data_IF_027067132889
#
_entry.id   IF_027067132889
#
_cell.length_a   1.000
_cell.length_b   1.000
_cell.length_c   1.000
_cell.angle_alpha   90.00
_cell.angle_beta   90.00
_cell.angle_gamma   90.00
#
_symmetry.space_group_name_H-M   'P 1'
#
loop_
_entity.id
_entity.type
_entity.pdbx_description
1 polymer ?
#
# COMPACT_ATOMS: atom_id res chain seq x y z
N UNK A 1 -9.80 -6.82 -13.66
CA UNK A 1 -8.57 -6.97 -13.85
C UNK A 1 -7.47 -7.06 -15.16
N UNK A 2 -8.59 -6.36 -16.57
CA UNK A 2 -7.68 -6.35 -17.16
C UNK A 2 -6.93 -5.02 -17.46
N UNK A 3 -7.34 -3.95 -16.65
CA UNK A 3 -6.57 -2.40 -16.58
C UNK A 3 -5.35 -2.78 -15.81
N UNK A 4 -5.22 -3.45 -15.02
CA UNK A 4 -3.95 -4.24 -14.77
C UNK A 4 -2.83 -4.83 -15.83
N UNK A 5 -3.13 -5.38 -16.52
CA UNK A 5 -2.76 -6.27 -17.76
C UNK A 5 -2.30 -5.23 -18.89
N UNK A 6 -3.63 -3.99 -19.28
CA UNK A 6 -3.11 -3.01 -20.18
C UNK A 6 -2.31 -2.01 -19.68
N UNK A 7 -2.13 -1.53 -18.46
CA UNK A 7 -0.47 -1.17 -17.70
C UNK A 7 0.68 -2.00 -18.07
N UNK A 8 0.53 -3.46 -17.75
CA UNK A 8 1.44 -3.97 -17.72
C UNK A 8 1.96 -3.81 -19.06
N UNK A 9 1.28 -4.15 -20.40
CA UNK A 9 1.83 -4.29 -21.90
C UNK A 9 1.59 -2.95 -22.36
N UNK A 10 1.16 -1.72 -21.90
CA UNK A 10 1.39 -0.36 -22.17
C UNK A 10 3.04 -0.17 -21.99
N UNK A 11 3.24 -0.27 -20.68
CA UNK A 11 5.08 -0.21 -20.29
C UNK A 11 5.65 -0.88 -21.03
N UNK A 12 5.81 -1.91 -21.13
CA UNK A 12 6.13 -3.22 -22.20
C UNK A 12 6.48 -2.68 -23.60
N UNK A 13 5.10 -2.07 -24.24
CA UNK A 13 5.15 -1.62 -25.96
C UNK A 13 6.10 -0.61 -25.41
N UNK A 14 5.70 0.61 -24.74
CA UNK A 14 5.62 2.16 -25.01
C UNK A 14 6.57 2.89 -23.87
N UNK A 15 6.98 2.38 -22.75
CA UNK A 15 7.79 2.65 -22.01
C UNK A 15 9.33 2.73 -22.48
N UNK A 16 10.00 3.88 -21.77
CA UNK A 16 11.27 3.74 -21.92
C UNK A 16 12.56 3.45 -20.90
N UNK A 17 13.80 3.15 -21.11
CA UNK A 17 14.28 2.47 -20.39
C UNK A 17 14.90 3.92 -19.80
N UNK A 18 15.01 3.80 -18.31
CA UNK A 18 15.77 4.67 -17.08
C UNK A 18 16.39 4.06 -16.28
N UNK A 19 17.53 4.34 -15.78
CA UNK A 19 18.71 4.06 -15.00
C UNK A 19 17.48 4.08 -13.81
N UNK A 20 17.83 3.53 -12.51
CA UNK A 20 17.39 3.76 -11.38
C UNK A 20 18.52 3.74 -9.94
N UNK A 21 17.88 4.29 -8.85
CA UNK A 21 18.64 4.27 -7.94
C UNK A 21 19.36 2.17 -7.34
N UNK A 22 18.24 1.61 -7.89
CA UNK A 22 18.88 0.06 -7.27
C UNK A 22 20.46 -0.52 -8.21
N UNK A 23 20.57 0.40 -9.20
CA UNK A 23 21.62 -0.13 -10.22
C UNK A 23 20.68 -1.05 -11.25
N UNK A 24 19.69 -1.51 -10.92
CA UNK A 24 19.15 -2.85 -11.74
C UNK A 24 18.40 -2.59 -13.39
N UNK A 25 17.97 -1.51 -13.46
CA UNK A 25 17.11 -0.05 -14.95
C UNK A 25 16.06 -0.84 -14.90
N UNK A 26 15.14 0.49 -15.48
CA UNK A 26 13.56 0.14 -15.31
C UNK A 26 13.29 0.31 -16.98
N UNK A 27 11.96 -0.09 -17.16
CA UNK A 27 11.13 0.18 -18.53
C UNK A 27 10.14 0.87 -17.62
N UNK A 28 9.97 2.41 -18.12
CA UNK A 28 9.01 3.15 -17.65
C UNK A 28 8.51 4.31 -18.39
N UNK A 29 6.97 4.36 -17.68
CA UNK A 29 6.06 5.03 -18.76
C UNK A 29 5.27 6.45 -17.63
N UNK A 30 5.42 7.49 -18.15
CA UNK A 30 4.89 8.45 -17.32
C UNK A 30 3.63 8.78 -17.62
N UNK A 31 3.03 9.17 -16.59
CA UNK A 31 1.16 9.25 -16.42
C UNK A 31 0.59 8.21 -16.86
N UNK A 32 -0.20 7.71 -16.31
CA UNK A 32 -1.55 6.10 -16.22
C UNK A 32 -2.42 6.46 -15.31
N UNK A 33 -4.18 5.83 -15.46
CA UNK A 33 -4.67 5.59 -14.69
C UNK A 33 -5.62 4.63 -14.70
N UNK A 34 -5.76 3.70 -13.93
CA UNK A 34 -6.39 2.97 -13.84
C UNK A 34 -7.76 2.64 -13.38
N UNK A 35 -9.23 2.34 -13.50
CA UNK A 35 -10.31 2.01 -12.60
C UNK A 35 -11.14 1.43 -12.44
N UNK A 36 -11.27 0.56 -11.34
CA UNK A 36 -11.33 -0.87 -10.44
C UNK A 36 -12.83 -0.41 -10.02
N UNK A 37 -14.05 -1.24 -10.30
CA UNK A 37 -15.45 -0.73 -9.66
C UNK A 37 -15.53 -1.92 -9.40
N UNK A 38 -15.70 -1.17 -7.88
CA UNK A 38 -15.98 -2.60 -6.19
C UNK A 38 -16.80 -3.03 -6.16
N UNK A 39 -17.89 -2.66 -7.08
CA UNK A 39 -19.28 -3.30 -7.06
C UNK A 39 -19.25 -4.71 -7.81
N UNK A 40 -18.25 -5.01 -8.58
CA UNK A 40 -17.72 -6.36 -9.41
C UNK A 40 -16.77 -6.87 -8.61
N UNK A 41 -16.75 -6.69 -7.30
CA UNK A 41 -15.65 -7.84 -7.01
C UNK A 41 -14.34 -7.01 -5.83
N UNK A 42 -13.67 -7.53 -5.02
CA UNK A 42 -12.52 -7.25 -4.52
C UNK A 42 -11.26 -7.49 -5.68
N UNK A 43 -10.57 -6.42 -6.04
CA UNK A 43 -9.24 -6.26 -6.84
C UNK A 43 -8.29 -6.88 -6.81
N UNK A 44 -8.00 -7.97 -6.03
CA UNK A 44 -7.28 -8.97 -6.22
C UNK A 44 -6.80 -10.02 -7.61
N UNK A 45 -5.62 -9.46 -8.01
CA UNK A 45 -5.20 -10.22 -8.89
C UNK A 45 -5.39 -11.72 -8.41
N UNK A 46 -5.95 -12.33 -10.11
CA UNK A 46 -6.23 -13.56 -9.76
C UNK A 46 -4.73 -14.39 -11.15
N UNK A 47 -4.38 -13.79 -11.85
CA UNK A 47 -3.15 -14.01 -13.23
C UNK A 47 -1.95 -14.12 -12.08
N UNK A 48 -1.59 -13.99 -10.70
CA UNK A 48 -0.92 -14.56 -9.83
C UNK A 48 -1.60 -14.66 -8.42
N UNK A 49 -0.89 -15.35 -7.85
CA UNK A 49 -1.78 -15.22 -5.99
C UNK A 49 -0.58 -14.06 -5.69
N UNK A 50 -1.30 -13.17 -5.00
CA UNK A 50 -0.76 -11.79 -4.13
C UNK A 50 -0.99 -12.55 -2.14
N UNK A 51 -0.60 -11.93 -1.73
CA UNK A 51 -0.36 -12.19 -0.46
C UNK A 51 -1.44 -11.23 0.47
N UNK A 52 -2.68 -11.67 0.49
CA UNK A 52 -3.52 -10.72 1.43
C UNK A 52 -3.21 -10.59 2.80
N UNK A 53 -2.52 -11.63 3.10
CA UNK A 53 -2.58 -11.37 4.78
C UNK A 53 -1.70 -10.12 4.91
N UNK A 54 -0.41 -9.96 4.48
CA UNK A 54 0.34 -9.29 4.43
C UNK A 54 -0.31 -7.53 3.84
N UNK A 55 -1.12 -7.56 3.13
CA UNK A 55 -2.11 -6.04 2.79
C UNK A 55 -2.35 -5.74 3.70
N UNK A 56 -3.42 -6.84 4.53
CA UNK A 56 -4.17 -6.61 5.64
C UNK A 56 -3.83 -5.45 6.71
N UNK A 57 -2.36 -6.72 7.50
CA UNK A 57 -1.51 -5.78 8.18
C UNK A 57 -0.85 -4.66 8.16
N UNK A 58 -0.51 -4.62 6.80
CA UNK A 58 0.04 -3.20 6.61
C UNK A 58 -0.69 -2.02 6.77
N UNK A 59 -1.86 -2.23 5.96
CA UNK A 59 -3.08 -1.21 5.72
C UNK A 59 -3.40 -1.23 7.69
N UNK A 60 -3.53 -2.05 8.20
CA UNK A 60 -4.36 -1.80 9.42
C UNK A 60 -3.15 -1.13 10.51
N UNK A 61 -1.51 -1.63 9.98
CA UNK A 61 -0.31 -0.64 10.74
C UNK A 61 -0.12 0.85 10.19
N UNK A 62 -0.53 1.40 9.22
CA UNK A 62 -0.46 2.51 8.46
C UNK A 62 -1.98 3.31 9.32
N UNK A 63 -3.42 2.49 9.65
CA UNK A 63 -4.16 3.37 10.35
C UNK A 63 -4.01 3.45 11.64
N UNK A 64 -3.35 2.29 12.09
CA UNK A 64 -3.07 2.78 13.69
C UNK A 64 -1.90 4.18 13.84
N UNK A 65 -1.33 4.11 12.95
CA UNK A 65 -0.51 5.23 12.42
C UNK A 65 1.39 5.03 13.06
N UNK A 66 1.28 3.67 13.31
CA UNK A 66 2.24 3.34 13.61
C UNK A 66 3.50 3.52 12.16
N UNK A 67 4.91 3.15 12.64
CA UNK A 67 5.97 3.22 12.29
C UNK A 67 7.24 2.06 12.58
N UNK A 68 7.33 1.75 13.72
CA UNK A 68 7.90 0.66 14.26
C UNK A 68 7.72 -0.68 13.11
N UNK A 69 8.44 -1.77 13.02
CA UNK A 69 8.06 -2.62 12.15
C UNK A 69 7.27 -4.14 13.26
N UNK A 70 7.50 -3.37 14.27
CA UNK A 70 7.85 -4.67 15.35
C UNK A 70 5.83 -5.64 14.94
N UNK A 71 5.56 -5.28 15.13
CA UNK A 71 3.81 -5.88 15.03
C UNK A 71 3.75 -6.05 13.76
N UNK A 72 4.15 -5.53 12.40
CA UNK A 72 4.15 -6.36 11.37
C UNK A 72 4.93 -7.72 11.25
N UNK A 73 5.89 -7.27 11.99
CA UNK A 73 6.91 -8.93 12.01
C UNK A 73 6.54 -9.93 13.47
N UNK A 74 5.56 -9.32 14.30
CA UNK A 74 5.35 -10.18 14.98
C UNK A 74 4.06 -10.99 14.27
N UNK A 75 3.41 -10.55 13.57
CA UNK A 75 2.21 -10.47 12.61
C UNK A 75 3.03 -11.46 11.18
N UNK A 76 4.15 -11.98 10.92
CA UNK A 76 4.71 -12.65 10.30
C UNK A 76 5.03 -11.81 8.65
N UNK A 77 4.74 -10.48 8.72
CA UNK A 77 4.71 -9.38 7.44
C UNK A 77 6.22 -8.92 7.49
N UNK A 78 6.75 -9.52 6.51
CA UNK A 78 8.13 -9.15 6.12
C UNK A 78 8.53 -8.09 5.24
N UNK A 79 7.45 -7.33 4.73
CA UNK A 79 7.70 -6.30 3.43
C UNK A 79 8.06 -4.78 3.41
N UNK A 80 8.65 -4.81 4.81
CA UNK A 80 9.52 -3.72 5.12
C UNK A 80 10.92 -3.73 6.45
N UNK A 81 11.24 -5.13 6.27
CA UNK A 81 12.13 -5.49 7.33
C UNK A 81 13.71 -4.82 6.10
N UNK A 82 13.72 -4.83 5.17
CA UNK A 82 14.91 -4.40 4.58
C UNK A 82 15.68 -3.26 4.78
N UNK A 83 14.54 -1.87 5.34
CA UNK A 83 15.11 -0.85 5.17
C UNK A 83 15.82 -0.53 6.80
N UNK A 84 14.96 -0.85 7.43
CA UNK A 84 15.44 -0.94 8.93
C UNK A 84 16.95 -1.56 9.05
N UNK A 85 16.87 -2.76 8.57
CA UNK A 85 18.07 -4.06 8.24
C UNK A 85 19.04 -3.34 7.99
N UNK A 86 19.11 -2.58 6.32
CA UNK A 86 20.45 -1.92 6.33
C UNK A 86 20.73 -0.69 7.29
N UNK A 87 19.67 0.14 7.72
CA UNK A 87 20.31 1.23 8.32
C UNK A 87 20.87 0.98 9.52
N UNK A 88 20.25 -0.78 10.80
CA UNK A 88 21.31 -1.48 11.33
C UNK A 88 22.30 -2.04 11.29
N UNK A 89 22.74 -2.26 10.01
CA UNK A 89 23.85 -2.66 9.35
C UNK A 89 25.17 -1.33 9.05
N UNK A 90 24.36 -0.29 9.36
CA UNK A 90 25.39 0.91 9.31
C UNK A 90 25.90 1.61 10.54
N UNK A 91 25.17 0.60 11.61
CA UNK A 91 25.28 1.15 12.74
C UNK A 91 26.53 0.35 13.31
N UNK A 92 26.95 1.21 14.60
CA UNK A 92 28.39 0.28 15.35
C UNK A 92 27.90 -0.72 16.40
N UNK A 93 26.74 -0.82 16.25
CA UNK A 93 26.18 -1.87 17.18
C UNK A 93 25.94 -3.20 16.29
N UNK A 94 26.25 -2.81 14.81
CA UNK A 94 26.54 -4.47 14.13
C UNK A 94 27.24 -5.16 14.17
N UNK A 95 26.80 -6.82 14.58
CA UNK A 95 27.20 -7.87 14.77
C UNK A 95 27.90 -8.75 13.83
N UNK A 96 27.55 -7.92 12.10
CA UNK A 96 27.01 -9.34 11.37
C UNK A 96 26.29 -10.28 11.17
N UNK A 97 24.99 -9.85 11.99
CA UNK A 97 23.60 -10.66 12.13
C UNK A 97 23.20 -10.70 10.66
N UNK A 98 22.91 -11.67 10.55
CA UNK A 98 21.87 -12.08 9.09
C UNK A 98 20.47 -11.09 9.43
N UNK A 99 19.65 -11.16 8.08
CA UNK A 99 18.21 -10.43 8.27
C UNK A 99 17.13 -11.28 9.15
N UNK A 100 17.62 -12.54 9.45
CA UNK A 100 16.93 -13.40 10.16
C UNK A 100 16.70 -13.12 11.27
N UNK A 101 18.12 -13.15 12.01
CA UNK A 101 18.51 -13.00 13.37
C UNK A 101 18.10 -11.57 13.59
N UNK A 102 18.33 -10.75 13.09
CA UNK A 102 17.82 -9.01 13.20
C UNK A 102 16.01 -9.32 13.31
N UNK A 103 15.16 -10.08 11.99
CA UNK A 103 13.99 -10.00 12.33
C UNK A 103 13.79 -10.70 13.70
N UNK A 104 14.82 -11.78 13.81
CA UNK A 104 14.23 -12.66 15.24
C UNK A 104 14.31 -11.12 16.57
N UNK A 105 15.09 -10.85 16.59
CA UNK A 105 15.62 -9.61 17.74
C UNK A 105 14.30 -8.78 17.56
N UNK A 106 13.89 -7.92 16.89
CA UNK A 106 12.79 -7.47 16.30
C UNK A 106 11.45 -7.55 17.01
N UNK A 107 11.28 -8.90 16.66
CA UNK A 107 10.13 -9.69 16.97
C UNK A 107 10.33 -10.01 18.86
N UNK A 108 11.23 -10.17 19.67
CA UNK A 108 11.65 -10.41 20.84
C UNK A 108 12.09 -9.64 22.09
N UNK A 109 12.73 -8.70 21.00
CA UNK A 109 13.60 -7.67 21.91
C UNK A 109 12.40 -6.23 22.15
N UNK A 110 12.35 -6.07 22.93
CA UNK A 110 11.24 -4.33 22.45
C UNK A 110 12.25 -3.08 22.28
N UNK A 111 13.19 -3.26 23.51
CA UNK A 111 14.39 -2.39 23.20
C UNK A 111 14.95 -2.19 22.24
N UNK A 112 15.17 -3.30 21.66
CA UNK A 112 16.32 -3.79 20.11
C UNK A 112 15.03 -3.06 19.32
N UNK A 113 14.00 -3.54 19.33
CA UNK A 113 12.70 -3.18 18.35
C UNK A 113 12.63 -1.35 18.19
N UNK A 114 12.62 -0.94 19.43
CA UNK A 114 12.32 0.65 19.32
C UNK A 114 13.84 1.70 18.80
N UNK A 115 14.87 0.80 19.46
CA UNK A 115 16.01 1.40 19.00
C UNK A 115 16.21 0.98 17.50
N UNK A 116 15.92 0.25 16.47
CA UNK A 116 16.30 -0.49 15.23
C UNK A 116 14.81 -0.50 14.61
N UNK A 117 13.94 -1.07 14.88
CA UNK A 117 12.41 -1.40 14.39
C UNK A 117 11.94 0.14 13.28
N UNK A 118 12.30 1.60 13.53
CA UNK A 118 11.79 2.34 13.13
C UNK A 118 11.83 2.94 11.93
N UNK A 119 10.59 3.69 10.90
CA UNK A 119 11.00 3.75 9.98
C UNK A 119 11.19 5.14 10.05
N UNK A 120 10.73 6.15 10.61
CA UNK A 120 10.61 7.27 10.77
C UNK A 120 9.25 7.68 10.55
N UNK A 121 9.06 9.09 10.26
CA UNK A 121 7.54 9.83 9.97
C UNK A 121 7.48 9.17 8.78
N UNK A 122 6.68 7.73 8.20
CA UNK A 122 6.08 7.42 7.12
C UNK A 122 4.99 7.33 7.26
N UNK A 123 4.25 6.93 5.96
CA UNK A 123 3.00 6.74 5.65
C UNK A 123 2.00 6.95 7.02
N UNK A 124 2.08 6.03 7.94
CA UNK A 124 1.04 5.85 9.27
C UNK A 124 1.03 6.92 10.14
N UNK A 125 2.23 7.31 10.34
CA UNK A 125 2.29 8.84 10.82
C UNK A 125 1.59 10.03 10.10
N UNK A 126 2.17 10.05 9.18
CA UNK A 126 1.25 11.28 7.97
C UNK A 126 0.10 11.28 8.40
N UNK A 127 -0.55 9.92 8.29
CA UNK A 127 -1.97 9.94 8.05
C UNK A 127 -2.93 10.28 9.39
N UNK A 128 -1.94 9.85 10.54
CA UNK A 128 -2.45 9.86 12.30
C UNK A 128 -2.21 11.24 12.97
N UNK A 129 -0.90 11.69 12.41
CA UNK A 129 -0.21 12.49 13.23
C UNK A 129 0.72 13.92 12.33
N UNK A 130 0.04 14.11 11.27
CA UNK A 130 0.63 15.43 10.41
C UNK A 130 0.72 16.57 11.12
N UNK A 131 2.26 17.20 11.26
CA UNK A 131 2.35 18.31 12.16
C UNK A 131 2.31 19.49 11.16
N UNK A 132 1.63 20.37 11.48
CA UNK A 132 1.71 21.79 11.02
C UNK A 132 2.33 22.76 11.61
N UNK A 133 2.75 23.69 10.67
CA UNK A 133 3.63 24.68 10.71
C UNK A 133 3.55 25.62 12.56
N UNK A 134 2.21 25.39 12.82
CA UNK A 134 2.08 26.00 13.68
C UNK A 134 2.08 25.01 15.02
N UNK A 135 3.00 23.83 15.03
CA UNK A 135 3.36 23.29 16.07
C UNK A 135 1.91 22.17 16.13
N UNK A 136 0.95 22.36 15.68
CA UNK A 136 -0.33 21.44 16.18
C UNK A 136 -0.60 20.27 15.31
N UNK A 137 -0.68 18.96 15.62
CA UNK A 137 -0.76 17.83 15.01
C UNK A 137 -2.45 17.70 14.25
N UNK A 138 -2.33 16.96 13.00
CA UNK A 138 -3.63 16.91 12.28
C UNK A 138 -3.87 15.27 12.04
N UNK A 139 -4.68 14.52 12.59
CA UNK A 139 -5.33 13.03 12.15
C UNK A 139 -6.12 13.64 11.14
N UNK A 140 -5.74 12.96 9.76
CA UNK A 140 -5.97 13.71 8.64
C UNK A 140 -7.29 12.32 8.25
N UNK A 141 -6.94 10.77 9.04
CA UNK A 141 -8.00 10.21 8.48
C UNK A 141 -9.21 10.35 9.54
N UNK A 142 -9.30 10.81 10.85
CA UNK A 142 -10.03 10.92 11.43
C UNK A 142 -11.17 12.60 11.09
N UNK A 143 -10.63 13.29 10.92
CA UNK A 143 -11.14 14.42 9.52
C UNK A 143 -11.43 14.18 9.03
N UNK A 144 -11.01 13.04 8.27
CA UNK A 144 -11.86 12.67 6.62
C UNK A 144 -13.22 12.00 6.94
N UNK A 145 -12.82 11.06 7.94
CA UNK A 145 -13.87 9.98 8.29
C UNK A 145 -14.87 11.09 8.59
N UNK A 146 -15.04 12.04 9.75
CA UNK A 146 -16.06 12.93 10.09
C UNK A 146 -16.91 14.01 9.32
N UNK A 147 -16.01 14.21 8.04
CA UNK A 147 -16.06 15.08 6.83
C UNK A 147 -17.30 14.40 5.86
N UNK A 148 -16.55 13.42 5.61
CA UNK A 148 -17.64 12.43 4.69
C UNK A 148 -18.89 12.13 5.40
N UNK A 149 -18.89 12.02 6.57
CA UNK A 149 -20.42 12.17 7.39
C UNK A 149 -21.23 13.72 7.54
N UNK A 150 -20.52 14.54 8.23
CA UNK A 150 -21.06 15.90 8.00
C UNK A 150 -21.47 16.33 6.65
N UNK A 151 -20.56 16.47 5.89
CA UNK A 151 -20.59 17.22 4.44
C UNK A 151 -20.03 16.13 2.93
N UNK A 152 -20.76 14.97 2.72
CA UNK A 152 -20.37 14.23 1.38
C UNK A 152 -19.83 14.67 0.28
N UNK A 153 -20.66 16.11 0.35
CA UNK A 153 -19.99 16.69 -1.46
C UNK A 153 -18.60 17.35 -1.17
N UNK A 154 -18.15 17.45 0.30
CA UNK A 154 -17.18 18.00 0.29
C UNK A 154 -15.63 17.86 -0.81
N UNK A 155 -15.14 18.59 -1.61
CA UNK A 155 -14.20 18.56 -2.55
C UNK A 155 -12.37 18.29 -1.58
N UNK A 156 -12.85 18.41 -0.08
CA UNK A 156 -11.47 18.65 0.48
C UNK A 156 -11.32 16.99 1.42
N UNK A 157 -11.93 15.90 0.83
CA UNK A 157 -11.32 14.84 1.87
C UNK A 157 -10.33 14.41 0.84
N UNK A 158 -9.23 14.51 1.44
CA UNK A 158 -7.64 14.38 1.55
C UNK A 158 -6.87 13.81 2.56
N UNK A 159 -6.10 12.93 2.20
CA UNK A 159 -5.00 12.17 3.00
C UNK A 159 -4.04 12.63 2.24
N UNK A 160 -3.26 13.00 2.92
CA UNK A 160 -1.71 13.47 2.10
C UNK A 160 -0.46 12.59 3.03
N UNK A 161 0.47 12.09 2.31
CA UNK A 161 1.34 11.15 3.00
C UNK A 161 2.58 12.26 3.21
N UNK A 162 2.78 13.22 2.19
CA UNK A 162 4.29 13.65 1.43
C UNK A 162 3.99 15.15 2.22
N UNK A 163 5.28 14.65 3.47
CA UNK A 163 5.53 16.02 3.93
C UNK A 163 7.13 16.20 3.21
N UNK A 164 6.75 17.44 3.21
CA UNK A 164 8.30 17.72 2.00
C UNK A 164 9.77 18.26 3.16
N UNK A 165 9.59 18.71 4.71
CA UNK A 165 10.29 18.95 6.01
C UNK A 165 10.86 17.39 6.36
N UNK A 166 9.85 16.64 6.06
CA UNK A 166 10.30 15.25 6.89
C UNK A 166 10.91 13.99 5.59
N UNK A 167 11.20 14.01 4.26
CA UNK A 167 11.71 13.03 3.46
C UNK A 167 12.72 12.54 4.02
N UNK A 168 13.78 13.74 4.69
CA UNK A 168 15.31 13.05 4.65
C UNK A 168 15.15 11.91 5.89
N UNK A 169 14.24 12.02 7.09
CA UNK A 169 13.87 10.95 8.02
C UNK A 169 13.06 10.17 8.15
N UNK A 170 12.64 9.63 6.20
CA UNK A 170 11.62 8.63 6.52
C UNK A 170 12.69 7.86 5.69
N UNK A 171 12.62 6.25 6.51
CA UNK A 171 13.41 5.36 5.40
C UNK A 171 13.12 5.08 4.11
N UNK A 172 12.12 5.43 3.59
CA UNK A 172 11.59 5.13 2.04
C UNK A 172 10.45 6.42 2.26
N UNK A 173 10.52 7.53 1.62
CA UNK A 173 9.59 8.42 1.23
C UNK A 173 8.69 7.79 0.27
N UNK A 174 7.48 8.26 0.72
CA UNK A 174 6.09 7.50 0.43
C UNK A 174 5.86 7.95 -0.79
N UNK A 175 5.75 6.48 -1.87
CA UNK A 175 4.91 6.15 -3.09
C UNK A 175 4.08 6.28 -3.56
N UNK A 176 3.13 5.93 -2.47
CA UNK A 176 1.32 6.69 -2.84
C UNK A 176 1.25 7.45 -1.91
N UNK A 177 1.44 8.86 -2.29
CA UNK A 177 1.72 10.01 -1.44
C UNK A 177 0.52 10.92 -0.68
N UNK A 178 -0.66 10.68 -1.80
CA UNK A 178 -1.92 11.27 -1.70
C UNK A 178 -3.24 10.66 -2.07
N UNK A 179 -4.08 10.30 -1.34
CA UNK A 179 -5.76 10.22 -1.38
C UNK A 179 -7.14 10.65 -1.71
N UNK A 180 -7.59 10.85 -2.33
CA UNK A 180 -9.18 11.63 -1.87
C UNK A 180 -9.93 10.54 -2.23
N UNK A 181 -11.10 10.81 -0.71
CA UNK A 181 -12.17 9.79 -1.39
C UNK A 181 -13.25 11.10 -2.16
N UNK A 182 -14.36 10.80 -2.77
CA UNK A 182 -15.65 11.35 -3.23
C UNK A 182 -16.48 10.50 -3.21
N UNK A 183 -17.76 11.38 -2.87
CA UNK A 183 -18.82 10.73 -3.05
C UNK A 183 -20.10 11.25 -3.49
N UNK A 184 -20.76 9.90 -4.00
CA UNK A 184 -21.75 10.28 -5.41
C UNK A 184 -22.93 9.01 -5.57
N UNK A 185 -24.55 9.40 -5.10
CA UNK A 185 -25.23 8.85 -5.37
C UNK A 185 -25.02 7.85 -4.07
N UNK A 186 -24.72 8.26 -2.56
CA UNK A 186 -24.54 7.07 -1.58
C UNK A 186 -23.83 5.75 -2.17
N UNK A 187 -22.42 6.11 -2.73
CA UNK A 187 -21.26 5.77 -3.10
C UNK A 187 -19.82 6.09 -2.84
N UNK A 188 -18.87 5.72 -1.96
CA UNK A 188 -18.03 6.22 -1.93
C UNK A 188 -16.49 5.33 -3.05
N UNK A 189 -15.99 6.40 -3.67
CA UNK A 189 -14.93 6.25 -4.54
C UNK A 189 -13.43 6.54 -3.95
N UNK A 190 -12.59 6.18 -3.97
CA UNK A 190 -11.33 6.78 -3.88
C UNK A 190 -10.71 6.67 -4.77
N UNK A 191 -9.44 8.20 -5.20
CA UNK A 191 -8.45 8.13 -5.62
C UNK A 191 -7.40 8.36 -5.02
N UNK A 192 -6.32 7.41 -5.78
CA UNK A 192 -4.62 7.33 -5.36
C UNK A 192 -4.45 7.89 -6.31
N UNK A 193 -3.13 9.14 -6.07
CA UNK A 193 -2.02 9.68 -6.52
C UNK A 193 -0.57 8.70 -6.39
N UNK A 194 -0.39 8.05 -6.65
CA UNK A 194 1.21 7.41 -5.98
C UNK A 194 2.10 7.86 -7.57
N UNK A 195 3.27 8.47 -6.94
CA UNK A 195 4.55 8.86 -7.66
C UNK A 195 5.47 7.97 -8.21
N UNK A 196 5.33 6.73 -8.38
CA UNK A 196 6.31 6.04 -8.31
C UNK A 196 5.96 4.44 -7.87
N UNK A 197 5.81 3.28 -9.09
CA UNK A 197 5.13 2.39 -8.90
C UNK A 197 5.75 1.04 -9.57
N UNK A 198 6.66 -0.06 -8.96
CA UNK A 198 6.81 -0.96 -9.09
C UNK A 198 5.39 -1.66 -9.50
N UNK A 199 5.59 -1.98 -11.07
CA UNK A 199 4.23 -2.55 -11.70
C UNK A 199 4.04 -4.00 -11.16
N UNK A 200 4.81 -4.66 -11.40
CA UNK A 200 5.28 -6.41 -10.67
C UNK A 200 4.83 -6.35 -9.39
N UNK A 201 5.91 -6.27 -8.48
CA UNK A 201 5.97 -6.41 -6.77
C UNK A 201 4.48 -5.35 -6.33
N UNK A 202 4.60 -3.89 -6.41
CA UNK A 202 3.88 -2.89 -5.40
C UNK A 202 2.73 -2.71 -5.77
N UNK A 203 2.00 -2.33 -7.29
CA UNK A 203 1.48 -2.35 -7.93
C UNK A 203 0.40 -3.27 -7.44
N UNK A 204 0.22 -4.13 -7.18
CA UNK A 204 -0.89 -5.31 -7.01
C UNK A 204 -1.67 -5.11 -5.55
N UNK A 205 0.11 -4.94 -4.85
CA UNK A 205 -0.45 -4.63 -3.14
C UNK A 205 -0.93 -3.28 -2.96
N UNK A 206 -0.66 -2.28 -3.48
CA UNK A 206 -1.54 -1.06 -3.54
C UNK A 206 -2.97 -0.99 -4.26
N UNK A 207 -3.21 -1.62 -5.44
CA UNK A 207 -4.25 -1.61 -5.40
C UNK A 207 -5.41 -2.25 -4.82
N UNK A 208 -5.02 -3.60 -3.92
CA UNK A 208 -6.01 -4.42 -2.74
C UNK A 208 -6.36 -3.85 -1.87
N UNK A 209 -4.42 -3.07 -1.22
CA UNK A 209 -4.81 -1.97 0.15
C UNK A 209 -6.06 -0.67 0.16
N UNK A 210 -5.78 0.16 -1.22
CA UNK A 210 -6.32 1.08 -1.35
C UNK A 210 -8.17 0.96 -1.27
N UNK A 211 -8.00 -0.58 -1.93
CA UNK A 211 -9.80 -1.05 -2.62
C UNK A 211 -10.36 -1.25 -0.93
N UNK A 212 -9.51 -1.73 -0.55
CA UNK A 212 -9.89 -2.82 0.90
C UNK A 212 -10.24 -1.36 1.97
N UNK A 213 -9.39 0.11 2.13
CA UNK A 213 -9.35 1.24 2.56
C UNK A 213 -10.78 1.75 1.92
N UNK A 214 -11.09 1.70 1.06
CA UNK A 214 -12.24 2.27 0.25
C UNK A 214 -13.34 1.68 1.17
N UNK A 215 -13.54 0.33 1.03
CA UNK A 215 -14.58 -0.51 1.66
C UNK A 215 -14.68 -0.23 3.14
N UNK A 216 -13.34 -0.12 4.07
CA UNK A 216 -13.45 -0.11 5.47
C UNK A 216 -14.23 1.30 5.47
N UNK A 217 -13.78 2.41 4.66
CA UNK A 217 -14.23 3.66 4.70
C UNK A 217 -15.44 3.82 4.73
N UNK A 218 -16.33 3.11 3.57
CA UNK A 218 -17.68 2.92 3.51
C UNK A 218 -18.34 2.34 4.58
N UNK A 219 -17.85 1.24 4.37
CA UNK A 219 -18.89 0.81 5.82
C UNK A 219 -19.07 1.89 7.12
N UNK A 220 -17.62 2.19 7.50
CA UNK A 220 -18.16 2.55 8.52
C UNK A 220 -18.79 4.09 8.35
N UNK A 221 -18.95 4.63 7.19
CA UNK A 221 -19.69 5.89 7.01
C UNK A 221 -20.91 5.63 6.26
N UNK A 222 -21.53 4.02 6.29
CA UNK A 222 -23.04 3.53 5.87
C UNK A 222 -22.94 4.02 4.31
N UNK A 223 -22.11 4.28 3.59
CA UNK A 223 -22.21 4.03 2.19
C UNK A 223 -21.65 2.69 1.41
N UNK A 224 -22.80 2.74 0.05
CA UNK A 224 -21.79 1.97 -0.61
C UNK A 224 -20.70 1.62 -0.78
N UNK A 225 -19.85 0.91 -1.47
CA UNK A 225 -18.55 1.46 -2.54
C UNK A 225 -18.94 1.51 -3.97
N UNK A 226 -17.63 2.55 -4.54
CA UNK A 226 -17.96 3.07 -5.63
C UNK A 226 -16.66 2.43 -6.33
N UNK A 227 -15.72 3.16 -6.88
CA UNK A 227 -15.07 3.25 -7.31
C UNK A 227 -13.43 3.06 -6.71
N UNK A 228 -12.63 2.66 -6.58
CA UNK A 228 -11.01 2.64 -6.70
C UNK A 228 -10.33 3.13 -8.00
N UNK A 229 -9.70 4.65 -8.29
CA UNK A 229 -9.13 4.95 -9.20
C UNK A 229 -7.74 5.25 -8.82
N UNK A 230 -6.37 4.74 -9.66
CA UNK A 230 -5.30 4.40 -9.51
C UNK A 230 -4.42 5.38 -10.62
N UNK A 231 -3.77 6.59 -9.99
CA UNK A 231 -3.14 7.33 -10.55
C UNK A 231 -2.05 6.98 -10.85
N UNK A 232 -1.27 7.27 -11.55
CA UNK A 232 0.35 7.02 -11.30
C UNK A 232 1.00 7.84 -12.31
N UNK A 233 2.33 7.92 -11.64
CA UNK A 233 3.32 9.03 -12.05
C UNK A 233 4.48 8.12 -12.89
N UNK A 234 5.36 7.91 -12.32
CA UNK A 234 6.55 6.75 -13.19
C UNK A 234 5.61 5.45 -12.59
N UNK A 235 5.13 4.74 -13.78
CA UNK A 235 4.66 3.08 -14.00
C UNK A 235 6.33 2.44 -13.92
N UNK A 236 6.60 1.97 -13.97
CA UNK A 236 7.97 0.96 -14.26
C UNK A 236 7.61 -0.36 -14.24
N UNK A 237 8.52 -1.42 -14.99
CA UNK A 237 8.74 -2.74 -14.82
C UNK A 237 10.26 -2.78 -14.35
N UNK A 238 10.52 -3.14 -13.27
CA UNK A 238 12.19 -3.36 -13.35
C UNK A 238 12.65 -4.52 -14.41
N UNK A 239 13.89 -4.43 -14.60
CA UNK A 239 14.52 -5.08 -15.90
C UNK A 239 14.72 -6.50 -15.31
N UNK A 240 14.80 -7.03 -14.24
CA UNK A 240 14.67 -8.42 -13.81
C UNK A 240 13.05 -9.02 -13.54
N UNK A 241 11.93 -8.21 -13.65
CA UNK A 241 10.92 -8.53 -13.74
C UNK A 241 10.02 -8.53 -15.27
N UNK A 242 10.72 -8.60 -16.24
CA UNK A 242 10.49 -8.59 -17.78
C UNK A 242 9.51 -10.10 -17.52
N UNK A 243 10.42 -11.05 -17.89
CA UNK A 243 10.38 -12.53 -17.76
C UNK A 243 8.73 -12.60 -17.05
N UNK A 244 8.49 -12.08 -15.71
CA UNK A 244 7.76 -12.56 -14.73
C UNK A 244 6.64 -11.66 -15.19
N UNK A 245 6.54 -10.87 -15.80
CA UNK A 245 5.23 -9.68 -16.12
C UNK A 245 4.83 -10.47 -17.70
N UNK A 246 5.66 -10.62 -18.67
CA UNK A 246 5.65 -12.07 -19.97
C UNK A 246 4.49 -13.11 -19.12
N UNK A 247 4.91 -13.54 -18.51
CA UNK A 247 4.25 -14.92 -17.95
C UNK A 247 3.18 -14.46 -17.35
N UNK A 248 2.60 -13.23 -16.58
CA UNK A 248 1.53 -12.99 -16.28
C UNK A 248 0.65 -12.35 -17.51
N UNK A 249 1.34 -11.92 -18.33
CA UNK A 249 0.28 -11.31 -19.75
C UNK A 249 -0.22 -12.78 -20.08
N UNK A 250 0.35 -13.77 -20.48
CA UNK A 250 0.10 -15.23 -20.57
C UNK A 250 -0.87 -15.84 -20.28
N UNK A 251 -1.47 -15.13 -19.16
CA UNK A 251 -2.39 -15.80 -18.13
C UNK A 251 -3.88 -15.03 -17.88
N UNK A 252 -5.15 -15.83 -18.33
CA UNK A 252 -6.20 -15.09 -18.82
C UNK A 252 -6.48 -14.72 -17.18
N UNK A 253 -7.10 -13.50 -16.85
CA UNK A 253 -7.98 -13.29 -15.53
C UNK A 253 -9.18 -14.28 -15.09
N UNK A 254 -9.30 -14.51 -14.14
CA UNK A 254 -9.84 -15.19 -13.29
C UNK A 254 -11.32 -14.12 -12.74
N UNK A 255 -12.35 -14.46 -12.42
CA UNK A 255 -13.85 -13.62 -11.86
C UNK A 255 -12.74 -13.55 -10.22
N UNK A 256 -13.38 -11.95 -10.32
CA UNK A 256 -12.75 -11.15 -9.21
C UNK A 256 -13.00 -12.16 -7.83
N UNK A 257 -12.45 -12.06 -6.44
CA UNK A 257 -13.02 -12.78 -5.37
C UNK A 257 -14.02 -11.92 -4.75
N UNK A 258 -14.51 -12.08 -3.74
CA UNK A 258 -15.57 -11.12 -2.90
C UNK A 258 -14.64 -10.65 -1.41
N UNK A 259 -14.71 -9.50 -0.73
CA UNK A 259 -14.01 -9.63 0.12
C UNK A 259 -15.68 -9.35 0.99
N UNK A 260 -15.65 -10.09 2.15
CA UNK A 260 -16.46 -9.60 3.15
C UNK A 260 -15.89 -9.35 5.03
N UNK A 261 -16.25 -7.61 5.01
CA UNK A 261 -16.17 -7.10 6.59
C UNK A 261 -17.05 -7.32 7.18
N UNK A 262 -16.80 -8.42 8.33
CA UNK A 262 -17.75 -8.77 9.22
C UNK A 262 -17.62 -7.41 10.54
N UNK A 263 -18.69 -7.81 11.43
CA UNK A 263 -18.65 -6.83 12.81
C UNK A 263 -19.46 -5.50 12.35
N UNK A 264 -19.66 -4.94 13.45
CA UNK A 264 -20.56 -3.62 13.20
C UNK A 264 -19.58 -2.38 13.71
N UNK A 265 -18.65 -2.00 12.87
CA UNK A 265 -17.41 -1.02 13.33
C UNK A 265 -17.68 0.52 13.54
N UNK A 266 -17.76 1.34 14.16
CA UNK A 266 -18.01 2.50 14.14
C UNK A 266 -16.85 3.43 13.63
N UNK A 267 -16.16 3.07 14.00
CA UNK A 267 -14.51 4.00 13.60
C UNK A 267 -13.64 3.05 12.37
N UNK A 268 -13.11 3.54 11.82
CA UNK A 268 -11.93 3.20 11.13
C UNK A 268 -10.75 2.63 11.53
N UNK A 269 -11.04 2.93 12.84
CA UNK A 269 -9.65 2.45 14.04
C UNK A 269 -9.72 1.19 14.57
N UNK A 270 -11.56 0.95 14.59
CA UNK A 270 -11.92 -0.51 15.53
C UNK A 270 -11.60 -1.48 14.40
N UNK A 271 -11.29 -1.72 13.47
CA UNK A 271 -10.95 -2.99 12.54
C UNK A 271 -9.78 -3.38 13.22
N UNK A 272 -9.83 -5.03 12.88
CA UNK A 272 -9.01 -5.70 13.36
C UNK A 272 -8.63 -7.11 11.54
N UNK A 273 -7.38 -8.04 12.04
CA UNK A 273 -7.07 -9.06 11.07
C UNK A 273 -8.73 -9.67 10.86
N UNK A 274 -9.31 -10.25 11.92
CA UNK A 274 -10.06 -11.36 11.99
C UNK A 274 -11.24 -10.85 11.23
N UNK A 275 -11.69 -9.03 11.12
CA UNK A 275 -12.84 -8.62 10.38
C UNK A 275 -12.86 -8.75 8.67
N UNK A 276 -12.00 -9.55 8.31
CA UNK A 276 -11.73 -9.83 6.51
C UNK A 276 -11.35 -11.47 6.42
N UNK A 277 -12.61 -11.37 5.38
CA UNK A 277 -12.80 -12.70 4.93
C UNK A 277 -12.67 -12.78 3.40
N UNK A 278 -11.58 -13.07 2.91
CA UNK A 278 -11.63 -13.43 1.18
C UNK A 278 -12.20 -14.95 0.99
N UNK A 279 -13.13 -14.17 -0.17
CA UNK A 279 -13.94 -15.54 -0.46
C UNK A 279 -13.92 -15.78 -2.30
N UNK A 280 -13.84 -16.93 -2.46
CA UNK A 280 -13.91 -17.27 -3.89
C UNK A 280 -12.72 -16.82 -4.17
N UNK A 281 -11.27 -16.79 -3.82
CA UNK A 281 -10.13 -16.32 -4.52
C UNK A 281 -9.56 -17.51 -5.08
N UNK A 282 -9.54 -17.80 -6.07
CA UNK A 282 -9.28 -18.50 -7.15
C UNK A 282 -8.03 -18.09 -8.08
N UNK A 283 -6.75 -17.74 -7.48
CA UNK A 283 -5.31 -17.28 -8.43
C UNK A 283 -5.00 -18.42 -9.02
N UNK A 284 -3.60 -18.03 -10.47
CA UNK A 284 -3.23 -18.60 -10.96
C UNK A 284 -1.64 -18.72 -9.25
N UNK A 285 -0.96 -19.75 -9.59
CA UNK A 285 0.33 -20.02 -8.83
C UNK A 285 1.20 -18.64 -9.13
N UNK A 286 1.58 -18.05 -7.77
CA UNK A 286 2.95 -16.94 -7.25
C UNK A 286 4.09 -17.10 -8.06
N UNK A 287 4.29 -15.94 -8.89
CA UNK A 287 5.26 -15.31 -9.97
C UNK A 287 6.33 -14.66 -8.48
N UNK A 288 7.69 -15.51 -8.66
CA UNK A 288 8.36 -15.19 -7.67
C UNK A 288 9.25 -13.81 -8.45
N UNK A 289 9.73 -12.65 -7.60
CA UNK A 289 10.31 -12.07 -7.92
C UNK A 289 11.15 -11.08 -7.07
N UNK A 290 12.77 -11.19 -7.35
CA UNK A 290 13.62 -10.00 -5.99
C UNK A 290 13.22 -9.03 -6.32
N UNK A 291 12.94 -8.45 -5.11
CA UNK A 291 12.95 -6.59 -4.56
C UNK A 291 14.00 -5.92 -5.27
N UNK A 292 14.07 -5.10 -5.98
CA UNK A 292 15.12 -3.86 -6.27
C UNK A 292 15.80 -3.03 -4.99
N UNK A 293 16.28 -3.08 -4.01
CA UNK A 293 16.46 -1.98 -3.07
C UNK A 293 17.85 -1.29 -3.23
#
# INVERSE_FOLDING_TARGET
>A
MKEYLDLCQLVLEKGHLKNDRTGTGTISYFGYQTRYDLQKGFPLLTTKKVHLHSIIHELLWFIRGETNIQSLVKNDVRIWNEWPYQKYCKSNYYQNETMEEFVEKIKNDDEFAKAYGDLGPVYGKQWRSFLGSDGKVVDQLQKVMEEINCNPNSRRLIVNAWHPAYIKEMALPPCHLLFQFYVNENRLSCLLYQRSADIFLGVPFNIASYALLTMMMAKVCNLEVGNFVHTIGDAHIYLNHIEQIKKQLSRTPRMLPKMIIHGNQQSIFDFKYEDFELQDYIPYPAIKGKVAV
#
